data_IF_210690912340
#
_entry.id   IF_210690912340
#
_cell.length_a   1.000
_cell.length_b   1.000
_cell.length_c   1.000
_cell.angle_alpha   90.00
_cell.angle_beta   90.00
_cell.angle_gamma   90.00
#
_symmetry.space_group_name_H-M   'P 1'
#
loop_
_entity.id
_entity.type
_entity.pdbx_description
1 polymer ?
#
# COMPACT_ATOMS: atom_id res chain seq x y z
N UNK A 1 9.59 -0.69 0.20
CA UNK A 1 8.81 -0.30 -1.07
C UNK A 1 8.21 -1.47 -1.65
N UNK A 2 6.54 -1.01 -2.18
CA UNK A 2 6.28 -1.90 -2.87
C UNK A 2 6.37 -1.94 -4.42
N UNK A 3 6.61 -2.91 -4.53
CA UNK A 3 7.01 -2.98 -6.49
C UNK A 3 6.46 -4.62 -6.90
N UNK A 4 6.10 -5.03 -5.97
CA UNK A 4 6.00 -6.65 -6.82
C UNK A 4 4.70 -7.39 -5.76
N UNK A 5 4.02 -8.37 -6.24
CA UNK A 5 2.91 -9.21 -5.32
C UNK A 5 3.39 -9.89 -4.46
N UNK A 6 5.05 -9.90 -4.29
CA UNK A 6 6.13 -10.05 -2.95
C UNK A 6 6.20 -9.81 -2.30
N UNK A 7 6.46 -8.30 -2.14
CA UNK A 7 6.49 -6.92 -1.63
C UNK A 7 4.38 -6.89 -0.61
N UNK A 8 3.38 -7.33 -1.42
CA UNK A 8 2.21 -7.01 -1.01
C UNK A 8 1.92 -8.33 -0.37
N UNK A 9 2.64 -9.42 -0.99
CA UNK A 9 2.42 -10.62 0.28
C UNK A 9 3.22 -10.67 1.56
N UNK A 10 4.20 -10.28 1.74
CA UNK A 10 4.92 -10.13 2.57
C UNK A 10 4.72 -8.64 4.08
N UNK A 11 3.86 -8.14 2.93
CA UNK A 11 3.10 -6.77 3.93
C UNK A 11 1.80 -7.37 4.68
N UNK A 12 0.98 -8.04 3.66
CA UNK A 12 -0.25 -8.75 4.33
C UNK A 12 0.24 -9.95 5.41
N UNK A 13 1.53 -10.51 5.47
CA UNK A 13 1.80 -11.65 6.59
C UNK A 13 2.16 -10.58 7.92
N UNK A 14 2.79 -9.57 7.45
CA UNK A 14 3.29 -9.00 8.50
C UNK A 14 1.80 -7.80 9.58
N UNK A 15 0.59 -8.38 8.77
CA UNK A 15 -0.30 -7.39 9.47
C UNK A 15 -0.67 -6.44 8.50
N UNK A 16 -0.72 -6.07 7.56
CA UNK A 16 -0.68 -4.46 6.37
C UNK A 16 -2.45 -5.33 5.95
N UNK A 17 -3.42 -4.70 5.97
CA UNK A 17 -4.87 -4.69 4.98
C UNK A 17 -4.79 -4.30 3.90
N UNK A 18 -3.94 -2.75 3.48
CA UNK A 18 -4.37 -1.75 2.75
C UNK A 18 -2.79 -1.91 2.13
N UNK A 19 -2.90 -1.46 0.83
CA UNK A 19 -1.11 -1.49 0.33
C UNK A 19 -1.38 -0.18 -0.85
N UNK A 20 -0.52 0.76 -0.16
CA UNK A 20 0.02 2.18 -0.65
C UNK A 20 0.93 1.68 -1.90
N UNK A 21 0.67 2.38 -2.86
CA UNK A 21 1.83 1.92 -4.05
C UNK A 21 2.25 3.80 -4.69
N UNK A 22 3.41 4.03 -4.50
CA UNK A 22 3.63 5.55 -5.14
C UNK A 22 4.66 5.47 -6.34
N UNK A 23 5.46 5.06 -5.84
CA UNK A 23 6.98 5.09 -7.24
C UNK A 23 6.41 3.80 -8.28
N UNK A 24 5.96 2.77 -8.41
CA UNK A 24 5.71 2.29 -9.24
C UNK A 24 5.14 2.37 -10.26
N UNK A 25 3.37 2.83 -9.85
CA UNK A 25 2.26 3.81 -10.69
C UNK A 25 3.46 4.74 -11.67
N UNK A 26 3.91 5.97 -10.96
CA UNK A 26 4.69 6.69 -11.89
C UNK A 26 5.74 6.10 -12.80
N UNK A 27 6.08 5.26 -12.50
CA UNK A 27 7.08 4.29 -13.53
C UNK A 27 6.41 3.62 -14.86
N UNK A 28 5.06 3.42 -14.41
CA UNK A 28 4.27 2.76 -15.28
C UNK A 28 3.71 4.08 -16.16
N UNK A 29 3.64 4.92 -16.14
CA UNK A 29 3.05 6.21 -17.03
C UNK A 29 4.74 6.87 -17.35
N UNK A 30 5.72 6.33 -17.13
CA UNK A 30 6.27 6.64 -17.36
C UNK A 30 7.98 7.46 -17.18
N UNK A 31 7.83 7.46 -15.89
CA UNK A 31 9.09 8.04 -15.48
C UNK A 31 10.29 7.31 -15.10
N UNK A 32 11.29 7.78 -15.83
CA UNK A 32 12.69 7.21 -15.55
C UNK A 32 13.42 7.16 -14.43
N UNK A 33 12.99 7.92 -13.50
CA UNK A 33 13.30 8.35 -12.58
C UNK A 33 14.75 9.01 -12.35
N UNK A 34 14.58 10.13 -13.33
CA UNK A 34 16.00 11.63 -12.85
C UNK A 34 15.99 12.19 -11.78
N UNK A 35 15.13 12.19 -11.29
CA UNK A 35 15.67 12.79 -9.64
C UNK A 35 15.21 14.07 -9.53
N UNK A 36 14.82 14.82 -10.34
CA UNK A 36 14.86 16.11 -10.49
C UNK A 36 13.24 16.71 -10.46
N UNK A 37 12.61 16.14 -9.82
CA UNK A 37 10.99 16.05 -9.55
C UNK A 37 10.63 17.74 -9.23
N UNK A 38 11.49 18.05 -7.97
CA UNK A 38 11.84 19.36 -7.35
C UNK A 38 12.15 20.65 -8.13
N UNK A 39 12.32 20.50 -9.33
CA UNK A 39 13.22 21.38 -9.89
C UNK A 39 12.06 21.63 -11.54
N UNK A 40 10.73 21.24 -11.28
CA UNK A 40 9.87 21.66 -12.30
C UNK A 40 10.70 21.23 -14.06
N UNK A 41 11.54 20.18 -14.33
CA UNK A 41 12.45 19.92 -15.59
C UNK A 41 11.89 18.27 -15.81
N UNK A 42 10.95 18.26 -15.46
CA UNK A 42 10.44 16.64 -15.37
C UNK A 42 10.42 16.29 -16.98
N UNK A 43 11.66 15.53 -17.76
CA UNK A 43 11.19 15.15 -19.34
C UNK A 43 10.05 14.45 -19.50
N UNK A 44 9.84 13.50 -18.84
CA UNK A 44 8.45 12.73 -18.87
C UNK A 44 6.76 13.55 -18.97
N UNK A 45 7.32 14.73 -18.47
CA UNK A 45 6.10 15.80 -18.16
C UNK A 45 5.23 15.05 -17.10
N UNK A 46 5.82 14.33 -16.27
CA UNK A 46 5.11 13.80 -14.57
C UNK A 46 4.72 14.50 -13.75
N UNK A 47 6.19 15.40 -12.94
CA UNK A 47 6.66 16.24 -12.44
C UNK A 47 6.99 17.36 -12.40
N UNK A 48 6.04 17.70 -13.15
CA UNK A 48 6.22 19.56 -13.77
C UNK A 48 4.68 20.34 -14.45
N UNK A 49 4.76 21.54 -13.79
CA UNK A 49 3.67 22.55 -14.66
C UNK A 49 3.97 23.28 -15.79
N UNK A 50 5.37 23.01 -16.13
CA UNK A 50 5.50 23.86 -17.35
C UNK A 50 4.89 23.00 -18.55
N UNK A 51 3.87 24.18 -18.97
CA UNK A 51 2.89 23.63 -20.24
C UNK A 51 3.85 22.54 -21.54
N UNK A 52 4.76 23.40 -21.95
CA UNK A 52 6.41 22.79 -22.76
C UNK A 52 6.40 20.91 -22.24
N UNK A 53 6.62 21.06 -21.17
CA UNK A 53 7.29 19.39 -20.59
C UNK A 53 6.38 18.95 -20.26
N UNK A 54 4.70 19.51 -20.40
CA UNK A 54 4.02 18.32 -19.86
C UNK A 54 2.99 17.89 -21.33
N UNK A 55 3.40 18.59 -22.14
CA UNK A 55 2.89 17.81 -23.32
C UNK A 55 3.92 16.58 -23.85
N UNK A 56 4.92 16.20 -23.21
CA UNK A 56 5.55 14.92 -23.46
C UNK A 56 4.92 13.66 -22.26
N UNK A 57 3.74 14.11 -21.51
CA UNK A 57 3.27 12.85 -20.94
C UNK A 57 2.68 12.21 -21.74
N UNK A 58 2.72 10.76 -22.11
CA UNK A 58 2.22 9.54 -22.83
C UNK A 58 1.88 8.52 -21.73
N UNK A 59 1.91 8.66 -20.31
CA UNK A 59 0.92 7.72 -19.39
C UNK A 59 -0.24 7.61 -20.32
N UNK A 60 -1.01 5.82 -19.46
CA UNK A 60 -2.02 6.30 -19.86
C UNK A 60 -2.70 5.65 -18.64
N UNK A 61 -3.85 5.56 -18.53
CA UNK A 61 -5.07 5.08 -17.34
C UNK A 61 -4.65 3.58 -17.41
N UNK A 62 -4.82 2.85 -18.78
CA UNK A 62 -4.60 1.35 -18.87
C UNK A 62 -3.31 0.81 -18.37
N UNK A 63 -2.22 1.99 -18.33
CA UNK A 63 -0.77 1.27 -17.71
C UNK A 63 -0.69 0.96 -16.24
N UNK A 64 -1.31 1.78 -15.72
CA UNK A 64 -1.29 1.49 -14.57
C UNK A 64 -2.62 0.08 -13.98
N UNK A 65 -3.68 0.05 -14.86
CA UNK A 65 -5.01 -0.91 -14.30
C UNK A 65 -4.07 -2.06 -14.85
N UNK A 66 -3.07 -2.37 -15.54
CA UNK A 66 -2.11 -3.32 -16.04
C UNK A 66 -0.94 -3.88 -14.94
N UNK A 67 -0.56 -2.85 -14.80
CA UNK A 67 0.14 -2.98 -13.55
C UNK A 67 -0.29 -3.83 -12.31
N UNK A 68 -1.32 -3.09 -11.61
CA UNK A 68 -1.99 -3.23 -10.14
C UNK A 68 -2.87 -5.06 -11.05
N UNK A 69 -3.42 -5.33 -11.87
CA UNK A 69 -3.50 -6.68 -12.70
C UNK A 69 -2.59 -7.56 -12.42
N UNK A 70 -1.28 -7.40 -12.62
CA UNK A 70 0.02 -8.48 -12.76
C UNK A 70 0.06 -8.29 -11.04
N UNK A 71 0.29 -7.16 -10.24
CA UNK A 71 0.38 -7.36 -8.75
C UNK A 71 -0.38 -8.27 -8.36
N UNK A 72 -1.66 -8.17 -8.71
CA UNK A 72 -2.76 -9.14 -7.71
C UNK A 72 -2.50 -10.67 -8.40
N UNK A 73 -2.22 -10.22 -9.88
CA UNK A 73 -2.07 -11.75 -10.33
C UNK A 73 -1.11 -12.62 -9.52
N UNK A 74 0.14 -12.02 -9.62
CA UNK A 74 1.51 -12.55 -8.67
C UNK A 74 1.30 -12.81 -7.02
N UNK A 75 0.11 -12.11 -6.40
CA UNK A 75 -0.30 -12.45 -5.60
C UNK A 75 -0.79 -13.43 -4.89
N UNK A 76 -1.91 -13.41 -6.05
CA UNK A 76 -2.66 -14.79 -6.27
C UNK A 76 -1.97 -16.06 -6.34
N UNK A 77 -1.04 -15.96 -6.82
CA UNK A 77 0.30 -17.45 -7.19
C UNK A 77 0.96 -17.50 -6.14
N UNK A 78 1.35 -16.67 -5.16
CA UNK A 78 2.07 -16.87 -3.92
C UNK A 78 1.08 -17.26 -3.12
N UNK A 79 -0.20 -16.80 -2.61
CA UNK A 79 -1.28 -17.45 -2.13
C UNK A 79 -1.39 -18.90 -2.46
N UNK A 80 -2.00 -19.10 -3.52
CA UNK A 80 -1.85 -20.67 -3.90
C UNK A 80 -0.76 -21.53 -3.90
N UNK A 81 0.54 -21.35 -3.57
CA UNK A 81 1.77 -21.72 -3.36
C UNK A 81 1.87 -21.90 -1.22
N UNK A 82 1.46 -21.01 -1.16
CA UNK A 82 0.88 -20.91 0.78
C UNK A 82 -0.33 -21.57 0.92
N UNK A 83 -0.98 -21.93 0.16
CA UNK A 83 -2.04 -22.54 0.37
C UNK A 83 -3.16 -21.92 0.66
N UNK A 84 -3.26 -20.49 0.83
CA UNK A 84 -4.54 -19.25 1.18
C UNK A 84 -4.83 -19.04 0.07
N UNK A 85 -6.63 -18.91 0.18
CA UNK A 85 -7.26 -18.98 -0.81
C UNK A 85 -8.04 -17.11 -0.91
N UNK A 86 -8.04 -16.37 0.51
CA UNK A 86 -7.84 -15.21 0.59
C UNK A 86 -7.30 -14.13 1.34
N UNK A 87 -7.07 -12.53 0.66
CA UNK A 87 -5.47 -11.71 1.79
C UNK A 87 -6.08 -12.14 3.38
N UNK A 88 -7.73 -12.07 3.63
CA UNK A 88 -8.04 -11.79 4.74
C UNK A 88 -6.92 -13.47 5.69
N UNK A 89 -7.42 -14.46 4.90
CA UNK A 89 -6.51 -15.70 5.76
C UNK A 89 -4.92 -15.50 5.40
N UNK A 90 -4.40 -14.38 4.89
CA UNK A 90 -2.99 -14.20 4.99
C UNK A 90 -2.55 -13.33 5.90
N UNK A 91 -3.33 -12.66 6.28
CA UNK A 91 -2.67 -11.05 6.93
C UNK A 91 -2.47 -11.88 8.12
N UNK A 92 -1.31 -11.19 9.09
CA UNK A 92 -0.76 -11.34 10.25
C UNK A 92 -0.52 -12.84 10.55
N UNK A 93 -0.03 -13.54 9.25
CA UNK A 93 0.34 -15.33 9.40
C UNK A 93 1.69 -15.26 9.36
N UNK A 94 2.44 -14.58 10.24
CA UNK A 94 3.71 -14.70 10.23
C UNK A 94 4.75 -15.72 10.45
N UNK A 95 3.94 -16.74 10.95
CA UNK A 95 3.92 -18.53 10.65
C UNK A 95 4.46 -18.65 9.21
N UNK A 96 3.57 -18.05 8.14
CA UNK A 96 4.11 -18.22 6.72
C UNK A 96 5.41 -18.14 6.25
N UNK A 97 6.11 -16.94 7.15
CA UNK A 97 7.41 -16.57 6.66
C UNK A 97 8.79 -16.96 7.81
N UNK A 98 9.72 -17.23 6.79
CA UNK A 98 11.16 -17.50 7.78
C UNK A 98 12.08 -17.19 7.09
N UNK A 99 13.61 -16.13 8.31
CA UNK A 99 14.58 -15.99 7.37
C UNK A 99 15.25 -16.27 6.96
N UNK A 100 15.76 -16.24 5.87
CA UNK A 100 16.76 -17.21 4.39
C UNK A 100 17.73 -17.48 5.53
N UNK A 101 18.37 -19.10 5.24
CA UNK A 101 19.51 -19.70 5.74
C UNK A 101 20.85 -19.40 5.15
N UNK A 102 20.65 -18.98 4.38
CA UNK A 102 21.55 -18.43 3.71
C UNK A 102 21.76 -16.61 3.54
N UNK A 103 22.78 -16.22 4.24
CA UNK A 103 22.63 -14.55 4.25
C UNK A 103 23.49 -14.22 3.27
N UNK A 104 23.39 -13.23 2.21
CA UNK A 104 24.34 -12.90 1.07
C UNK A 104 25.15 -12.26 1.64
N UNK A 105 25.74 -11.78 2.87
CA UNK A 105 26.80 -11.21 3.65
C UNK A 105 26.88 -11.05 4.93
N UNK A 106 28.29 -10.93 5.71
CA UNK A 106 28.26 -11.43 6.93
C UNK A 106 27.63 -10.35 7.92
N UNK A 107 27.49 -9.01 7.19
CA UNK A 107 26.42 -7.83 7.98
C UNK A 107 25.28 -8.39 8.28
N UNK A 108 24.34 -9.16 7.03
CA UNK A 108 23.05 -9.49 6.94
C UNK A 108 22.73 -10.53 8.38
N UNK A 109 23.45 -11.35 8.24
CA UNK A 109 23.62 -12.34 9.61
C UNK A 109 23.42 -11.07 11.19
N UNK A 110 24.18 -10.45 10.75
CA UNK A 110 23.85 -10.30 12.34
C UNK A 110 21.95 -9.20 12.42
N UNK A 111 21.76 -9.02 11.33
CA UNK A 111 20.13 -8.32 11.51
C UNK A 111 18.99 -9.72 12.29
N UNK A 112 18.83 -9.04 13.72
CA UNK A 112 17.88 -10.30 14.25
C UNK A 112 16.61 -9.51 13.84
N UNK A 113 15.42 -10.33 13.54
CA UNK A 113 13.86 -10.26 12.77
C UNK A 113 13.14 -10.89 13.93
N UNK A 114 13.63 -12.10 15.36
CA UNK A 114 13.06 -11.98 16.13
C UNK A 114 11.50 -11.30 16.41
N UNK A 115 12.01 -10.03 16.35
CA UNK A 115 10.74 -8.69 17.41
C UNK A 115 10.18 -9.15 16.04
N UNK A 116 9.89 -8.84 14.58
CA UNK A 116 9.55 -8.51 13.70
C UNK A 116 8.75 -10.00 13.26
N UNK A 117 9.27 -11.02 13.41
CA UNK A 117 8.61 -12.26 13.52
C UNK A 117 7.89 -13.34 14.77
N UNK A 118 7.51 -12.09 15.73
CA UNK A 118 7.09 -12.43 16.32
C UNK A 118 5.53 -12.61 16.39
N UNK A 119 5.43 -14.26 16.92
CA UNK A 119 3.77 -14.57 17.02
C UNK A 119 3.60 -14.74 18.64
N UNK A 120 2.48 -13.69 18.75
CA UNK A 120 1.23 -13.53 19.66
C UNK A 120 0.52 -14.56 19.70
N UNK A 121 0.87 -15.69 20.76
CA UNK A 121 -0.48 -16.75 20.10
C UNK A 121 -1.41 -16.29 21.77
N UNK A 122 -1.75 -15.46 22.18
CA UNK A 122 -2.46 -15.15 23.32
C UNK A 122 -3.52 -14.13 22.72
N UNK A 123 -4.12 -13.56 21.84
CA UNK A 123 -5.06 -12.98 21.06
C UNK A 123 -5.64 -14.10 19.98
N UNK A 124 -6.92 -14.27 19.94
CA UNK A 124 -7.76 -14.98 19.25
C UNK A 124 -7.13 -14.36 17.60
N UNK A 125 -7.22 -15.53 16.39
CA UNK A 125 -6.95 -14.95 15.64
C UNK A 125 -8.33 -14.21 14.70
N UNK A 126 -9.24 -14.27 14.83
CA UNK A 126 -10.54 -13.17 14.88
C UNK A 126 -10.09 -11.75 15.38
N UNK A 127 -9.19 -11.22 16.04
CA UNK A 127 -8.92 -9.91 16.54
C UNK A 127 -7.56 -9.38 16.08
N UNK A 128 -7.28 -10.01 14.62
CA UNK A 128 -6.08 -9.99 14.27
C UNK A 128 -6.24 -8.24 12.73
N UNK A 129 -7.61 -8.41 12.52
CA UNK A 129 -8.08 -7.94 11.41
C UNK A 129 -9.18 -6.07 11.91
N UNK A 130 -9.06 -5.58 11.24
CA UNK A 130 -9.84 -4.11 11.11
C UNK A 130 -11.32 -4.80 11.20
N UNK A 131 -12.04 -4.37 12.16
CA UNK A 131 -13.11 -4.65 12.21
C UNK A 131 -14.20 -3.51 12.03
N UNK A 132 -15.38 -3.30 10.76
CA UNK A 132 -16.12 -2.16 10.52
C UNK A 132 -16.47 -1.77 11.80
N UNK A 133 -16.81 -2.29 12.74
CA UNK A 133 -17.38 -1.90 14.06
C UNK A 133 -16.69 -1.19 15.23
N UNK A 134 -15.61 -1.17 14.98
CA UNK A 134 -14.13 -0.46 15.96
C UNK A 134 -14.31 0.77 15.02
N UNK A 135 -14.82 1.07 13.55
CA UNK A 135 -14.45 2.67 13.68
C UNK A 135 -14.76 3.85 14.58
N UNK A 136 -13.78 4.48 14.45
CA UNK A 136 -13.87 5.50 15.65
C UNK A 136 -15.12 6.22 15.15
N UNK A 137 -16.43 6.66 15.82
CA UNK A 137 -17.18 7.89 15.90
C UNK A 137 -16.11 9.02 16.37
N UNK A 138 -16.28 10.27 14.99
CA UNK A 138 -15.87 11.35 15.34
C UNK A 138 -16.87 12.01 16.27
N UNK A 139 -18.30 11.79 16.67
CA UNK A 139 -19.36 12.08 16.63
C UNK A 139 -19.39 13.74 15.94
N UNK A 140 -19.01 13.68 14.58
CA UNK A 140 -19.47 14.64 13.66
C UNK A 140 -20.46 15.78 14.00
N UNK A 141 -22.06 14.85 13.85
CA UNK A 141 -23.09 15.00 14.29
C UNK A 141 -23.38 16.61 15.25
N UNK A 142 -22.46 16.22 16.43
CA UNK A 142 -22.78 16.25 17.48
C UNK A 142 -21.79 18.19 17.36
N UNK A 143 -21.18 18.29 16.09
CA UNK A 143 -20.40 19.59 16.31
C UNK A 143 -21.32 20.73 15.88
N UNK A 144 -20.74 21.59 16.34
CA UNK A 144 -21.50 22.95 16.14
C UNK A 144 -21.89 23.57 14.41
N UNK A 145 -21.22 23.12 13.83
CA UNK A 145 -20.80 23.41 12.30
C UNK A 145 -22.14 22.45 11.60
N UNK A 146 -22.52 20.83 11.99
CA UNK A 146 -23.44 19.88 11.24
C UNK A 146 -24.45 19.98 12.02
N UNK A 147 -24.66 20.66 13.35
CA UNK A 147 -25.36 20.44 14.37
C UNK A 147 -26.61 21.79 14.06
N UNK A 148 -26.14 22.76 14.19
CA UNK A 148 -26.38 23.95 13.80
C UNK A 148 -26.45 25.20 12.55
N UNK A 149 -25.04 25.16 12.16
CA UNK A 149 -24.61 26.28 11.30
C UNK A 149 -25.27 25.51 9.91
N UNK A 150 -24.65 24.36 9.37
CA UNK A 150 -25.49 24.27 8.25
C UNK A 150 -27.40 24.11 8.23
N UNK A 151 -27.81 23.52 9.27
CA UNK A 151 -28.62 23.82 8.89
C UNK A 151 -29.57 24.86 8.87
N UNK A 152 -28.92 25.99 10.11
CA UNK A 152 -29.14 27.20 9.65
C UNK A 152 -28.99 27.89 8.36
N UNK A 153 -28.08 28.01 7.76
CA UNK A 153 -27.88 28.41 6.63
C UNK A 153 -27.97 27.70 5.19
N UNK A 154 -29.26 26.65 5.53
CA UNK A 154 -29.35 25.39 4.48
C UNK A 154 -30.20 26.56 3.03
N UNK A 155 -30.92 27.63 3.26
CA UNK A 155 -31.55 28.85 2.46
C UNK A 155 -30.33 29.29 1.42
N UNK A 156 -28.81 29.15 2.32
CA UNK A 156 -28.12 30.19 1.65
C UNK A 156 -27.01 29.28 0.97
N UNK A 157 -27.03 27.83 1.55
CA UNK A 157 -26.36 27.15 0.26
C UNK A 157 -27.32 26.71 -1.17
#
# INVERSE_FOLDING_TARGET
KLMSGRDVAIAAILGAEEFGFATAPLITMGCIMMRVCNLDTCPCGIATQNPELRKRFCGKPEYVINFMMYIAEELREIMAKLGVRTVEELVGRTDLIKVREKTVTKRAAMADLSQILYIDNSAPQDDKHFKADNVFNFELEKTVDEAVIIPAFKTAL
#
